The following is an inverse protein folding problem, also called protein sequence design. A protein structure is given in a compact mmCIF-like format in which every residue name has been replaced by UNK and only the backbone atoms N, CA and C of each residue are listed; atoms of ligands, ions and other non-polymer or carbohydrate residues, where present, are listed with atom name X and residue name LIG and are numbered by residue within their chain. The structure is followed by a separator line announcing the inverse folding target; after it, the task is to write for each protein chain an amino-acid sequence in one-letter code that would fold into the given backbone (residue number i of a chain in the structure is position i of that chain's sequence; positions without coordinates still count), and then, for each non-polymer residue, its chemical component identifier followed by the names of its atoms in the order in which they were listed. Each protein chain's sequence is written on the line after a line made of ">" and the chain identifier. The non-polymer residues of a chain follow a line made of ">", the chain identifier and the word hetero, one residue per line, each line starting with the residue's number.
data_IF_735042932959
#
_entry.id   IF_735042932959
#
_cell.length_a   1.000
_cell.length_b   1.000
_cell.length_c   1.000
_cell.angle_alpha   90.00
_cell.angle_beta   90.00
_cell.angle_gamma   90.00
#
_symmetry.space_group_name_H-M   'P 1'
#
loop_
_entity.id
_entity.type
_entity.pdbx_description
1 polymer ?
#
# COMPACT_ATOMS: atom_id res chain seq x y z
N UNK A 1 -65.80 10.53 55.34
CA UNK A 1 -65.70 9.93 53.72
C UNK A 1 -64.37 10.07 52.97
N UNK A 2 -63.45 8.88 52.56
CA UNK A 2 -62.72 8.60 52.75
C UNK A 2 -61.52 9.60 50.79
N UNK A 3 -61.15 10.24 51.32
CA UNK A 3 -60.32 10.92 50.22
C UNK A 3 -59.26 10.13 49.09
N UNK A 4 -59.65 9.54 48.46
CA UNK A 4 -59.06 8.83 47.39
C UNK A 4 -58.19 9.75 46.76
N UNK A 5 -57.02 9.80 47.26
CA UNK A 5 -55.87 10.10 45.78
C UNK A 5 -55.09 9.04 45.56
N UNK A 6 -55.25 9.15 43.82
CA UNK A 6 -54.72 8.25 43.29
C UNK A 6 -53.17 8.69 43.24
N UNK A 7 -52.51 7.82 43.81
CA UNK A 7 -50.77 8.39 44.12
C UNK A 7 -50.61 7.91 42.46
N UNK A 8 -50.07 8.26 41.37
CA UNK A 8 -48.99 8.09 40.43
C UNK A 8 -47.62 9.13 40.87
N UNK A 9 -46.74 7.71 40.91
CA UNK A 9 -45.33 8.80 40.82
C UNK A 9 -44.65 9.05 39.10
N UNK A 10 -44.61 10.34 38.99
CA UNK A 10 -44.31 10.40 37.30
C UNK A 10 -42.56 10.11 37.68
N UNK A 11 -42.24 8.99 37.06
CA UNK A 11 -41.19 8.79 36.52
C UNK A 11 -40.58 9.48 35.73
N UNK A 12 -39.50 10.55 36.19
CA UNK A 12 -38.85 11.35 35.00
C UNK A 12 -37.95 10.62 34.44
N UNK A 13 -38.22 11.02 33.05
CA UNK A 13 -37.54 10.36 32.03
C UNK A 13 -36.13 10.92 32.11
N UNK A 14 -35.18 10.41 32.87
CA UNK A 14 -33.49 10.95 33.06
C UNK A 14 -33.32 10.64 31.39
N UNK A 15 -32.98 12.12 30.61
CA UNK A 15 -32.28 12.10 29.38
C UNK A 15 -30.87 12.03 30.12
N UNK A 16 -30.52 10.83 30.24
CA UNK A 16 -29.36 10.02 30.10
C UNK A 16 -29.48 9.73 28.97
N UNK A 17 -28.42 10.76 27.84
CA UNK A 17 -28.00 9.54 26.78
C UNK A 17 -27.52 8.81 26.95
N UNK A 18 -28.58 7.51 28.02
CA UNK A 18 -27.57 6.12 27.63
C UNK A 18 -27.65 5.52 26.50
N UNK A 19 -26.10 5.43 26.32
CA UNK A 19 -25.93 4.24 25.20
C UNK A 19 -27.08 3.70 24.86
N UNK A 20 -27.43 3.48 23.74
CA UNK A 20 -28.71 2.50 23.56
C UNK A 20 -27.78 1.09 23.76
N UNK A 21 -27.90 0.49 24.42
CA UNK A 21 -27.59 -1.02 24.94
C UNK A 21 -27.29 -1.37 23.52
N UNK A 22 -25.99 -1.50 23.94
CA UNK A 22 -25.54 -2.05 21.85
C UNK A 22 -26.01 -3.41 22.68
N UNK A 23 -26.78 -4.29 21.91
CA UNK A 23 -27.16 -5.70 21.94
C UNK A 23 -25.70 -6.63 22.05
N UNK A 24 -25.91 -7.65 22.71
CA UNK A 24 -24.34 -8.45 22.98
C UNK A 24 -24.00 -9.28 21.90
N UNK A 25 -24.75 -8.71 21.14
CA UNK A 25 -24.37 -9.29 19.95
C UNK A 25 -23.69 -8.69 18.53
N UNK A 26 -23.48 -7.28 19.25
CA UNK A 26 -23.33 -6.46 18.08
C UNK A 26 -21.45 -5.84 18.39
N UNK A 27 -20.70 -5.94 17.51
CA UNK A 27 -19.55 -4.92 17.73
C UNK A 27 -19.73 -3.88 17.10
N UNK A 28 -19.55 -2.58 17.85
CA UNK A 28 -18.90 -2.06 17.11
C UNK A 28 -17.29 -1.38 17.04
N UNK A 29 -17.15 -1.24 15.60
CA UNK A 29 -15.51 -0.85 15.57
C UNK A 29 -14.95 0.58 15.26
N UNK A 30 -14.55 1.26 15.71
CA UNK A 30 -14.06 2.80 15.27
C UNK A 30 -12.17 2.83 15.04
N UNK A 31 -12.15 3.06 14.13
CA UNK A 31 -10.90 3.02 13.51
C UNK A 31 -10.96 4.64 11.97
N UNK A 32 -9.93 4.96 12.15
CA UNK A 32 -9.51 5.77 10.32
C UNK A 32 -9.22 4.69 9.60
N UNK A 33 -10.39 4.28 8.53
CA UNK A 33 -9.90 3.14 7.77
C UNK A 33 -10.08 4.00 6.30
N UNK A 34 -9.13 4.63 6.05
CA UNK A 34 -9.31 5.54 5.09
C UNK A 34 -7.84 6.69 5.61
N UNK A 35 -7.62 7.16 4.51
CA UNK A 35 -6.39 8.15 4.48
C UNK A 35 -6.78 9.94 4.97
N UNK A 36 -8.07 9.80 5.14
CA UNK A 36 -8.75 11.29 5.33
C UNK A 36 -10.08 10.79 6.06
N UNK A 37 -10.04 11.57 7.23
CA UNK A 37 -11.17 11.95 7.78
C UNK A 37 -12.38 12.07 7.21
N UNK A 38 -13.91 11.72 7.24
CA UNK A 38 -15.08 11.76 6.84
C UNK A 38 -15.39 12.78 6.98
N UNK A 39 -15.91 14.24 6.73
CA UNK A 39 -16.19 16.01 7.33
C UNK A 39 -17.51 15.22 8.25
N UNK A 40 -18.61 13.92 8.38
CA UNK A 40 -19.08 13.52 9.08
C UNK A 40 -18.91 11.90 9.56
N UNK A 41 -18.72 11.83 10.59
CA UNK A 41 -18.69 10.87 11.47
C UNK A 41 -19.97 9.96 10.74
N UNK A 42 -19.64 8.61 9.66
CA UNK A 42 -20.66 7.96 9.40
C UNK A 42 -20.75 6.34 9.90
N UNK A 43 -22.22 5.69 10.35
CA UNK A 43 -22.46 5.10 10.97
C UNK A 43 -22.41 3.61 10.26
N UNK A 44 -21.24 2.76 9.83
CA UNK A 44 -21.32 1.97 8.81
C UNK A 44 -21.90 0.55 9.25
N UNK A 45 -23.39 -0.02 8.58
CA UNK A 45 -23.85 -1.12 9.34
C UNK A 45 -23.48 -2.38 8.00
N UNK A 46 -23.90 -3.59 8.32
CA UNK A 46 -24.24 -4.78 7.67
C UNK A 46 -22.71 -5.26 6.69
N UNK A 47 -21.46 -4.70 7.40
CA UNK A 47 -20.36 -5.29 6.74
C UNK A 47 -19.87 -6.60 7.21
N UNK A 48 -19.71 -7.46 6.71
CA UNK A 48 -19.79 -9.43 7.19
C UNK A 48 -18.26 -9.44 6.81
N UNK A 49 -17.39 -8.68 5.76
CA UNK A 49 -16.44 -9.59 5.37
C UNK A 49 -15.94 -8.56 4.90
N UNK A 50 -14.03 -9.02 5.22
CA UNK A 50 -13.07 -8.02 4.76
C UNK A 50 -13.33 -7.54 3.87
N UNK A 51 -13.33 -8.00 2.45
CA UNK A 51 -13.58 -7.66 1.15
C UNK A 51 -14.72 -6.59 1.11
N UNK A 52 -15.70 -7.00 1.93
CA UNK A 52 -17.11 -5.90 2.00
C UNK A 52 -16.15 -4.65 2.36
N UNK A 53 -15.37 -4.29 3.84
CA UNK A 53 -15.02 -3.51 4.41
C UNK A 53 -14.06 -2.04 2.79
N UNK A 54 -13.51 -3.43 2.48
CA UNK A 54 -12.17 -2.88 1.04
C UNK A 54 -13.57 -1.89 0.33
N UNK A 55 -14.11 -3.07 0.08
CA UNK A 55 -15.34 -2.78 -1.41
C UNK A 55 -15.75 -1.11 -0.88
N UNK A 56 -16.20 -0.73 -0.12
CA UNK A 56 -17.07 0.21 0.98
C UNK A 56 -16.01 1.54 0.96
N UNK A 57 -15.06 1.23 1.51
CA UNK A 57 -13.96 2.27 2.18
C UNK A 57 -13.02 2.81 1.30
N UNK A 58 -12.49 1.35 0.08
CA UNK A 58 -11.39 1.86 -0.70
C UNK A 58 -10.45 2.75 -0.80
N UNK A 59 -9.67 2.29 0.16
CA UNK A 59 -8.47 2.88 1.02
C UNK A 59 -7.56 3.35 -0.01
N UNK A 60 -6.77 4.73 -0.41
CA UNK A 60 -5.93 4.67 -1.08
C UNK A 60 -4.97 5.78 -0.64
N UNK A 61 -4.09 5.88 -1.06
CA UNK A 61 -2.43 6.42 -0.16
C UNK A 61 -1.91 7.60 -1.34
N UNK A 62 -1.17 8.75 -0.96
CA UNK A 62 -0.49 9.25 -2.12
C UNK A 62 0.56 9.43 -1.03
N UNK A 63 1.66 8.88 -2.45
CA UNK A 63 3.23 8.52 -1.60
C UNK A 63 3.88 9.12 -2.60
N UNK A 64 5.08 9.84 -1.79
CA UNK A 64 5.98 10.69 -2.54
C UNK A 64 6.89 10.07 -3.08
N UNK A 65 7.45 9.51 -3.87
CA UNK A 65 9.28 8.62 -4.39
C UNK A 65 9.91 9.69 -4.43
N UNK A 66 10.67 10.18 -3.91
CA UNK A 66 12.44 10.67 -3.60
C UNK A 66 12.89 9.34 -4.74
N UNK A 67 13.28 10.39 -6.50
CA UNK A 67 14.50 9.15 -7.49
C UNK A 67 15.67 9.84 -6.46
N UNK A 68 16.79 9.23 -7.98
CA UNK A 68 18.02 9.10 -7.66
C UNK A 68 18.69 10.95 -8.02
N UNK A 69 17.62 12.07 -9.05
CA UNK A 69 18.20 12.90 -8.88
C UNK A 69 18.00 13.63 -8.12
N UNK A 70 16.80 13.68 -7.17
CA UNK A 70 16.74 14.32 -5.67
C UNK A 70 15.29 14.84 -6.00
N UNK A 71 14.53 14.57 -7.46
CA UNK A 71 13.08 15.12 -7.75
C UNK A 71 12.00 13.96 -6.86
N UNK A 72 10.49 14.33 -7.15
CA UNK A 72 9.77 13.60 -6.14
C UNK A 72 8.69 12.94 -7.03
N UNK A 73 8.81 12.21 -7.43
CA UNK A 73 6.90 11.29 -7.73
C UNK A 73 5.91 11.07 -7.16
N UNK A 74 5.00 11.82 -6.93
CA UNK A 74 4.11 11.56 -6.41
C UNK A 74 3.12 10.43 -6.91
N UNK A 75 2.86 9.22 -6.33
CA UNK A 75 1.90 7.98 -7.12
C UNK A 75 0.76 8.03 -5.79
N UNK A 76 -0.69 7.56 -6.28
CA UNK A 76 -1.51 7.00 -5.73
C UNK A 76 -1.65 5.40 -5.75
N UNK A 77 -1.08 4.77 -4.24
CA UNK A 77 -1.40 3.36 -4.29
C UNK A 77 -3.18 3.01 -3.75
N UNK A 78 -3.46 1.89 -4.33
CA UNK A 78 -5.45 2.24 -3.99
C UNK A 78 -4.93 -0.03 -3.51
N UNK A 79 -5.66 0.08 -2.77
CA UNK A 79 -6.07 -1.52 -1.83
C UNK A 79 -7.36 -2.08 -2.11
N UNK A 80 -7.34 -3.12 -2.75
CA UNK A 80 -8.78 -3.25 -2.61
C UNK A 80 -8.56 -4.66 -2.49
N UNK A 81 -7.81 -5.04 -1.76
CA UNK A 81 -7.84 -6.73 -0.70
C UNK A 81 -6.13 -6.36 0.23
N UNK A 82 -6.61 -7.45 1.09
CA UNK A 82 -5.30 -7.89 1.90
C UNK A 82 -4.26 -8.19 1.23
N UNK A 83 -4.47 -8.42 -0.33
CA UNK A 83 -3.02 -8.51 -0.82
C UNK A 83 -2.20 -7.81 -1.46
N UNK A 84 -2.87 -6.60 -1.42
CA UNK A 84 -2.06 -5.34 -2.05
C UNK A 84 -1.58 -4.90 -1.03
N UNK A 85 -1.66 -5.44 0.13
CA UNK A 85 -0.46 -4.24 0.98
C UNK A 85 1.14 -5.51 0.87
N UNK A 86 1.16 -6.23 0.06
CA UNK A 86 2.35 -7.14 -0.02
C UNK A 86 3.30 -6.33 -1.22
N UNK A 87 4.54 -6.21 -0.88
CA UNK A 87 5.39 -5.53 -1.65
C UNK A 87 5.64 -5.70 -2.99
N UNK A 88 5.16 -7.40 -3.46
CA UNK A 88 5.05 -7.27 -5.01
C UNK A 88 3.75 -6.55 -5.29
N UNK A 89 2.40 -6.90 -4.98
CA UNK A 89 1.37 -5.88 -5.31
C UNK A 89 1.84 -4.14 -5.29
N UNK A 90 2.44 -3.67 -3.98
CA UNK A 90 3.05 -2.07 -4.39
C UNK A 90 4.14 -1.68 -5.44
N UNK A 91 4.95 -2.63 -5.56
CA UNK A 91 5.58 -2.75 -6.70
C UNK A 91 4.87 -2.41 -8.05
N UNK A 92 3.62 -3.67 -8.35
CA UNK A 92 3.25 -3.67 -9.58
C UNK A 92 1.74 -2.62 -10.04
N UNK A 93 2.07 -1.75 -8.83
CA UNK A 93 0.92 -0.51 -9.04
C UNK A 93 2.19 0.82 -8.95
N UNK A 94 3.11 0.36 -9.08
CA UNK A 94 4.10 1.52 -8.96
C UNK A 94 5.06 1.62 -10.13
N UNK A 95 4.97 2.65 -11.10
CA UNK A 95 5.98 2.61 -12.33
C UNK A 95 7.36 2.17 -11.76
N UNK A 96 7.31 3.34 -10.90
CA UNK A 96 8.88 3.91 -10.00
C UNK A 96 9.51 2.68 -9.54
N UNK A 97 8.94 2.37 -8.78
CA UNK A 97 9.02 0.82 -8.25
C UNK A 97 9.40 -0.65 -9.08
N UNK A 98 8.76 -0.47 -9.94
CA UNK A 98 8.74 -1.77 -11.01
C UNK A 98 10.27 -0.92 -11.79
N UNK A 99 10.45 -0.16 -12.61
CA UNK A 99 11.68 0.26 -12.84
C UNK A 99 13.18 -0.12 -11.97
N UNK A 100 12.73 0.13 -10.37
CA UNK A 100 13.80 0.12 -9.88
C UNK A 100 13.97 -1.68 -9.47
N UNK A 101 12.90 -2.20 -9.52
CA UNK A 101 13.09 -3.43 -9.16
C UNK A 101 13.78 -4.21 -10.23
N UNK A 102 13.29 -4.27 -11.52
CA UNK A 102 13.95 -4.65 -12.67
C UNK A 102 15.44 -4.20 -12.91
N UNK A 103 15.70 -3.49 -12.36
CA UNK A 103 16.85 -2.85 -12.71
C UNK A 103 17.91 -3.20 -11.23
N UNK A 104 17.53 -3.40 -10.02
CA UNK A 104 17.58 -4.28 -8.72
C UNK A 104 17.95 -5.69 -9.46
N UNK A 105 16.73 -6.46 -9.93
CA UNK A 105 17.11 -8.12 -10.17
C UNK A 105 17.94 -8.31 -11.68
N UNK A 106 18.44 -7.05 -12.22
CA UNK A 106 19.30 -6.95 -13.37
C UNK A 106 20.50 -7.19 -12.64
N UNK A 107 20.89 -6.44 -11.45
CA UNK A 107 21.81 -5.92 -10.96
C UNK A 107 22.53 -7.15 -9.88
N UNK A 108 21.33 -7.85 -9.57
CA UNK A 108 21.25 -9.13 -8.75
C UNK A 108 22.19 -9.74 -10.00
N UNK A 109 21.29 -10.21 -11.08
CA UNK A 109 21.62 -11.42 -12.07
C UNK A 109 23.12 -10.97 -12.37
N UNK A 110 23.50 -10.10 -12.70
CA UNK A 110 24.96 -9.50 -13.10
C UNK A 110 25.97 -10.12 -12.18
N UNK A 111 25.62 -9.88 -10.62
CA UNK A 111 26.27 -10.17 -9.81
C UNK A 111 26.42 -11.63 -9.50
N UNK A 112 25.63 -12.49 -9.36
CA UNK A 112 25.75 -13.63 -9.65
C UNK A 112 26.60 -14.63 -10.99
N UNK A 113 26.22 -13.68 -11.67
CA UNK A 113 26.99 -14.36 -13.21
C UNK A 113 28.96 -13.91 -13.03
N UNK A 114 28.97 -13.03 -12.47
CA UNK A 114 30.16 -11.97 -11.72
C UNK A 114 30.87 -13.26 -10.95
N UNK A 115 29.93 -13.92 -9.80
CA UNK A 115 30.08 -14.71 -9.06
C UNK A 115 30.05 -15.94 -9.51
N UNK A 116 29.67 -16.82 -10.36
CA UNK A 116 29.76 -17.89 -10.53
C UNK A 116 30.44 -18.71 -12.09
N UNK A 117 31.45 -17.44 -12.48
CA UNK A 117 31.99 -16.87 -13.68
C UNK A 117 33.03 -16.86 -13.83
N UNK A 118 34.04 -17.68 -13.36
CA UNK A 118 35.56 -17.16 -13.70
C UNK A 118 36.35 -16.65 -14.35
N UNK A 119 35.74 -16.84 -15.74
CA UNK A 119 36.34 -16.53 -16.89
C UNK A 119 35.50 -14.84 -17.29
N UNK A 120 34.84 -14.75 -16.69
CA UNK A 120 34.05 -13.10 -16.55
C UNK A 120 34.59 -12.45 -15.47
N UNK A 121 34.74 -13.31 -14.81
CA UNK A 121 35.49 -12.41 -13.61
C UNK A 121 37.10 -12.32 -13.90
N UNK A 122 37.79 -12.92 -14.27
CA UNK A 122 39.29 -12.84 -15.01
C UNK A 122 39.17 -11.71 -16.05
N UNK A 123 38.47 -11.82 -16.97
CA UNK A 123 38.25 -11.05 -18.01
C UNK A 123 37.91 -9.21 -17.25
N UNK A 124 37.33 -9.19 -16.33
CA UNK A 124 37.09 -8.06 -15.67
C UNK A 124 38.08 -7.52 -14.68
N UNK A 125 38.96 -8.07 -14.71
CA UNK A 125 40.26 -8.14 -13.32
C UNK A 125 41.35 -7.04 -13.97
N UNK A 126 41.36 -8.03 -15.25
CA UNK A 126 42.21 -7.02 -16.24
C UNK A 126 41.35 -5.78 -17.32
N UNK A 127 42.81 -4.71 -16.74
CA UNK A 127 41.61 -2.84 -17.43
C UNK A 127 41.47 -3.06 -19.04
N UNK A 128 42.14 -3.76 -19.91
CA UNK A 128 42.36 -3.54 -21.40
C UNK A 128 41.10 -4.60 -21.36
N UNK A 129 40.74 -6.04 -21.01
CA UNK A 129 39.66 -6.76 -21.22
C UNK A 129 38.59 -6.10 -20.82
N UNK A 130 38.42 -5.42 -19.46
CA UNK A 130 37.03 -4.91 -18.89
C UNK A 130 36.68 -3.54 -19.99
N UNK A 131 37.59 -2.71 -20.36
CA UNK A 131 37.27 -1.72 -21.34
C UNK A 131 36.58 -2.09 -22.78
N UNK A 132 37.14 -3.14 -23.39
CA UNK A 132 36.80 -3.87 -24.15
C UNK A 132 35.54 -4.12 -24.40
N UNK A 133 35.03 -5.05 -23.06
CA UNK A 133 34.16 -5.53 -22.72
C UNK A 133 33.11 -4.28 -22.79
N UNK A 134 33.27 -3.42 -21.53
CA UNK A 134 32.30 -2.48 -21.69
C UNK A 134 32.04 -1.78 -23.03
N UNK A 135 33.04 -1.41 -24.02
CA UNK A 135 32.85 -0.91 -25.25
C UNK A 135 31.67 -1.99 -26.43
N UNK A 136 32.11 -3.19 -25.83
CA UNK A 136 31.60 -3.90 -26.37
C UNK A 136 29.98 -4.11 -26.08
N UNK A 137 29.76 -3.92 -25.17
CA UNK A 137 27.81 -3.76 -24.33
C UNK A 137 27.26 -2.25 -24.94
N UNK A 138 28.25 -0.98 -24.88
CA UNK A 138 28.10 -0.17 -25.41
C UNK A 138 26.91 -0.07 -27.04
N UNK A 139 27.84 -1.00 -27.59
CA UNK A 139 27.99 -1.09 -29.32
C UNK A 139 26.38 -1.49 -29.07
N UNK A 140 26.49 -3.08 -28.53
CA UNK A 140 24.83 -3.43 -28.41
C UNK A 140 24.07 -2.69 -27.87
N UNK A 141 24.05 -2.05 -27.34
CA UNK A 141 23.22 -1.00 -26.77
C UNK A 141 22.88 0.09 -27.31
N UNK A 142 23.77 0.46 -28.73
CA UNK A 142 23.22 1.46 -29.31
C UNK A 142 22.46 0.63 -30.68
N UNK A 143 22.91 -0.60 -31.12
CA UNK A 143 22.24 -1.08 -32.11
C UNK A 143 20.76 -1.67 -31.29
N UNK A 144 20.84 -2.12 -30.35
CA UNK A 144 19.62 -2.32 -29.83
C UNK A 144 18.52 -1.00 -30.06
N UNK A 145 18.76 0.31 -29.30
CA UNK A 145 17.82 1.80 -29.83
C UNK A 145 17.78 2.18 -30.67
N UNK A 146 19.17 1.53 -31.98
CA UNK A 146 18.67 2.04 -33.35
C UNK A 146 17.70 0.92 -34.08
N UNK A 147 17.39 -0.36 -33.87
CA UNK A 147 16.27 -0.62 -34.01
C UNK A 147 15.04 -1.14 -33.33
N UNK A 148 14.70 0.12 -32.55
CA UNK A 148 13.62 -0.15 -31.94
C UNK A 148 13.22 1.27 -32.96
#
# INVERSE_FOLDING_TARGET
>A
MFNYEIGGNERRIDTSEAFVDISPNKTLFVQQLTEQEPIKPEIVEGLKTVEEVFKHFKPKVSVDFEQKDGSTVNETLHFDHLGDFSVKSMIQQSNQLRDLNVESEMYLNIIRQLKTNKTLKATLENPETRQAFAAALENLAKELQQNI
#
